data_IF_383001129357
#
_entry.id   IF_383001129357
#
_cell.length_a   1.000
_cell.length_b   1.000
_cell.length_c   1.000
_cell.angle_alpha   90.00
_cell.angle_beta   90.00
_cell.angle_gamma   90.00
#
_symmetry.space_group_name_H-M   'P 1'
#
loop_
_entity.id
_entity.type
_entity.pdbx_description
1 polymer ?
#
# COMPACT_ATOMS: atom_id res chain seq x y z
N UNK A 1 27.90 18.07 -3.43
CA UNK A 1 26.54 17.44 -4.00
C UNK A 1 25.40 18.14 -3.07
N UNK A 2 25.67 17.51 -1.71
CA UNK A 2 24.99 17.71 -0.65
C UNK A 2 24.69 19.23 0.09
N UNK A 3 25.72 19.83 -0.19
CA UNK A 3 26.00 20.85 -0.18
C UNK A 3 25.23 22.18 -0.97
N UNK A 4 24.91 21.67 -2.00
CA UNK A 4 24.43 22.24 -2.91
C UNK A 4 23.15 23.14 -2.76
N UNK A 5 23.06 24.19 -3.70
CA UNK A 5 21.67 25.16 -3.20
C UNK A 5 20.43 24.39 -4.21
N UNK A 6 20.77 23.44 -4.80
CA UNK A 6 19.52 22.62 -5.79
C UNK A 6 19.34 21.55 -4.94
N UNK A 7 18.07 21.20 -4.79
CA UNK A 7 17.53 19.92 -3.75
C UNK A 7 17.88 18.64 -4.67
N UNK A 8 17.81 18.67 -6.07
CA UNK A 8 17.69 17.47 -6.88
C UNK A 8 19.45 16.81 -6.50
N UNK A 9 20.41 17.76 -6.49
CA UNK A 9 21.77 17.59 -6.35
C UNK A 9 21.86 17.06 -4.83
N UNK A 10 21.06 17.68 -3.84
CA UNK A 10 21.27 17.36 -2.64
C UNK A 10 20.24 15.82 -2.28
N UNK A 11 19.45 15.37 -3.05
CA UNK A 11 18.57 14.31 -3.28
C UNK A 11 19.38 13.12 -3.87
N UNK A 12 20.37 13.93 -4.51
CA UNK A 12 21.43 12.64 -5.74
C UNK A 12 22.53 12.52 -4.79
N UNK A 13 23.50 13.50 -3.92
CA UNK A 13 24.14 13.32 -2.56
C UNK A 13 23.97 11.97 -1.74
N UNK A 14 23.03 12.79 -0.80
CA UNK A 14 22.11 11.92 0.34
C UNK A 14 22.48 10.54 -0.44
N UNK A 15 21.41 9.78 -1.61
CA UNK A 15 21.46 8.82 -2.55
C UNK A 15 22.71 7.89 -2.59
N UNK A 16 24.05 8.59 -2.80
CA UNK A 16 25.27 8.14 -2.48
C UNK A 16 25.74 7.69 -1.07
N UNK A 17 25.26 8.16 0.28
CA UNK A 17 25.53 8.28 1.22
C UNK A 17 25.07 6.58 2.04
N UNK A 18 23.91 6.24 1.44
CA UNK A 18 23.70 4.58 1.65
C UNK A 18 24.35 4.06 1.80
N UNK A 19 25.53 3.72 1.33
CA UNK A 19 26.89 2.80 1.83
C UNK A 19 27.70 2.23 2.78
N UNK A 20 27.29 3.96 3.47
CA UNK A 20 28.14 4.57 4.77
C UNK A 20 27.82 4.39 5.81
N UNK A 21 28.47 4.42 7.04
CA UNK A 21 27.68 4.17 8.51
C UNK A 21 27.20 5.18 9.16
N UNK A 22 26.38 5.27 10.29
CA UNK A 22 25.22 6.37 10.23
C UNK A 22 26.38 7.38 10.86
N UNK A 23 27.14 7.08 11.21
CA UNK A 23 28.01 8.77 11.93
C UNK A 23 28.24 9.71 10.79
N UNK A 24 28.75 9.08 9.89
CA UNK A 24 29.46 9.51 8.53
C UNK A 24 27.89 10.48 7.75
N UNK A 25 26.58 9.33 7.76
CA UNK A 25 25.99 9.72 7.15
C UNK A 25 25.22 11.29 8.30
N UNK A 26 25.23 10.87 9.11
CA UNK A 26 24.43 12.17 10.34
C UNK A 26 25.53 13.56 10.17
N UNK A 27 27.12 13.06 10.14
CA UNK A 27 28.04 14.34 9.80
C UNK A 27 27.31 15.26 8.51
N UNK A 28 27.09 14.34 7.47
CA UNK A 28 27.02 14.97 6.14
C UNK A 28 25.26 16.10 6.00
N UNK A 29 24.79 14.87 6.53
CA UNK A 29 23.18 15.23 6.14
C UNK A 29 22.32 16.43 7.62
N UNK A 30 23.24 16.40 8.69
CA UNK A 30 22.68 17.35 10.02
C UNK A 30 22.03 18.62 9.37
N UNK A 31 23.03 19.82 8.19
CA UNK A 31 22.68 20.70 7.60
C UNK A 31 21.31 20.56 7.20
N UNK A 32 20.79 19.66 6.76
CA UNK A 32 19.23 19.82 6.18
C UNK A 32 18.43 18.66 7.22
N UNK A 33 18.40 18.77 8.17
CA UNK A 33 17.67 18.07 8.69
C UNK A 33 16.19 19.39 9.17
N UNK A 34 16.37 20.56 9.21
CA UNK A 34 16.27 21.66 9.88
C UNK A 34 15.13 22.60 8.80
N UNK A 35 14.68 21.23 7.67
CA UNK A 35 14.49 22.33 6.67
C UNK A 35 13.03 21.63 6.56
N UNK A 36 11.69 22.11 5.85
CA UNK A 36 11.15 21.43 5.73
C UNK A 36 11.19 20.59 4.16
N UNK A 37 12.15 20.33 3.68
CA UNK A 37 12.58 20.15 2.23
C UNK A 37 12.63 18.20 1.68
N UNK A 38 12.44 18.34 0.63
CA UNK A 38 12.34 17.39 -0.05
C UNK A 38 13.25 16.32 0.25
N UNK A 39 14.61 16.97 0.61
CA UNK A 39 15.98 16.55 1.08
C UNK A 39 16.23 16.60 2.31
N UNK A 40 15.50 17.37 3.02
CA UNK A 40 15.44 16.97 4.42
C UNK A 40 14.75 16.02 4.81
N UNK A 41 13.13 15.70 4.32
CA UNK A 41 12.58 14.17 4.15
C UNK A 41 13.45 13.32 3.91
N UNK A 42 14.02 13.00 3.08
CA UNK A 42 14.94 12.15 2.51
C UNK A 42 16.30 11.87 3.00
N UNK A 43 16.60 12.94 3.61
CA UNK A 43 18.05 13.03 4.44
C UNK A 43 17.65 12.17 6.06
N UNK A 44 16.61 11.99 6.49
CA UNK A 44 15.73 11.81 7.79
C UNK A 44 15.66 10.44 7.66
N UNK A 45 14.99 10.02 6.74
CA UNK A 45 14.75 8.64 6.05
C UNK A 45 16.10 7.96 6.02
N UNK A 46 17.23 8.05 5.24
CA UNK A 46 18.14 7.74 5.44
C UNK A 46 18.47 7.51 6.53
N UNK A 47 18.38 8.62 8.05
CA UNK A 47 19.40 8.59 9.07
C UNK A 47 18.57 7.40 9.71
N UNK A 48 17.41 7.41 9.89
CA UNK A 48 16.39 6.55 10.42
C UNK A 48 16.49 4.94 9.99
N UNK A 49 16.81 4.76 8.70
CA UNK A 49 17.38 3.11 8.15
C UNK A 49 18.76 2.89 8.57
N UNK A 50 19.14 3.72 8.85
CA UNK A 50 20.68 3.36 9.36
C UNK A 50 20.51 3.16 10.38
N UNK A 51 20.03 4.02 11.36
CA UNK A 51 19.88 3.51 12.65
C UNK A 51 19.19 2.06 13.27
N UNK A 52 17.92 1.84 12.38
CA UNK A 52 17.63 0.33 12.21
C UNK A 52 18.66 -0.62 12.09
N UNK A 53 19.59 -0.58 10.68
CA UNK A 53 20.20 -1.61 10.29
C UNK A 53 21.29 -1.57 11.33
N UNK A 54 21.89 -0.35 12.04
CA UNK A 54 23.02 -0.76 13.55
C UNK A 54 23.03 -0.51 14.59
N UNK A 55 21.60 -0.73 14.56
CA UNK A 55 20.83 -0.87 16.22
C UNK A 55 21.13 0.68 17.23
N UNK A 56 20.82 1.67 16.50
CA UNK A 56 21.23 3.24 16.79
C UNK A 56 19.96 4.12 16.87
N UNK A 57 18.47 3.00 17.29
CA UNK A 57 17.49 3.49 16.94
C UNK A 57 17.49 4.87 18.07
N UNK A 58 17.79 5.08 19.56
CA UNK A 58 18.37 5.52 20.74
C UNK A 58 18.97 6.81 20.37
N UNK A 59 19.93 7.20 19.10
CA UNK A 59 20.95 7.78 19.06
C UNK A 59 20.14 8.90 17.89
N UNK A 60 18.68 8.76 17.19
CA UNK A 60 18.07 9.60 16.82
C UNK A 60 17.82 10.97 17.42
N UNK A 61 17.40 10.67 18.75
CA UNK A 61 17.02 11.71 20.11
C UNK A 61 18.06 13.02 19.92
N UNK A 62 17.56 14.14 19.31
CA UNK A 62 18.19 15.27 19.75
C UNK A 62 18.73 15.63 18.42
N UNK A 63 18.75 14.74 17.04
CA UNK A 63 19.34 15.14 15.92
C UNK A 63 18.55 15.73 14.96
N UNK A 64 16.71 16.22 15.58
CA UNK A 64 16.34 17.29 14.52
C UNK A 64 15.17 16.34 13.48
N UNK A 65 15.42 15.10 13.61
CA UNK A 65 14.49 14.42 12.95
C UNK A 65 12.95 15.05 13.12
N UNK A 66 11.75 14.51 12.29
CA UNK A 66 10.81 14.96 12.77
C UNK A 66 10.11 14.40 13.78
N UNK A 67 8.90 14.83 14.61
CA UNK A 67 9.04 14.13 15.90
C UNK A 67 7.78 13.03 15.55
N UNK A 68 6.97 13.09 14.60
CA UNK A 68 6.22 12.16 13.59
C UNK A 68 6.88 10.65 13.32
N UNK A 69 8.27 10.99 12.74
CA UNK A 69 9.37 9.80 12.04
C UNK A 69 9.59 9.36 13.45
N UNK A 70 10.49 10.24 13.99
CA UNK A 70 11.00 9.84 15.56
C UNK A 70 10.52 8.71 16.28
N UNK A 71 9.25 9.17 16.84
CA UNK A 71 7.94 8.39 17.57
C UNK A 71 7.59 6.88 17.07
N UNK A 72 7.72 7.03 15.59
CA UNK A 72 7.38 5.63 14.85
C UNK A 72 8.69 5.12 15.34
N UNK A 73 10.10 5.50 14.89
CA UNK A 73 11.23 4.40 15.18
C UNK A 73 11.52 3.63 16.02
N UNK A 74 10.86 4.89 17.13
CA UNK A 74 11.19 4.56 19.03
C UNK A 74 10.15 3.07 18.72
N UNK A 75 9.04 3.58 18.37
CA UNK A 75 8.07 1.94 18.45
C UNK A 75 7.82 0.87 17.54
N UNK A 76 8.97 1.18 16.47
CA UNK A 76 9.26 -0.25 15.85
C UNK A 76 10.51 -0.80 16.48
N UNK A 77 11.25 0.25 17.37
CA UNK A 77 12.73 -0.85 17.94
C UNK A 77 12.33 -1.09 19.45
N UNK A 78 10.54 -0.97 19.75
CA UNK A 78 10.60 -1.15 21.23
C UNK A 78 9.80 -2.81 20.96
N UNK A 79 10.04 -3.98 21.81
CA UNK A 79 9.34 -5.06 21.97
C UNK A 79 7.74 -4.94 22.00
N UNK A 80 7.28 -6.10 20.70
CA UNK A 80 6.06 -6.22 20.39
C UNK A 80 5.30 -6.81 20.76
N UNK A 81 4.34 -7.00 21.11
CA UNK A 81 3.11 -7.83 21.47
C UNK A 81 2.58 -8.51 20.39
N UNK A 82 2.37 -9.73 20.29
CA UNK A 82 1.49 -10.18 19.08
C UNK A 82 -0.05 -9.37 18.86
N UNK A 83 -0.52 -9.09 18.33
CA UNK A 83 -1.77 -8.47 17.84
C UNK A 83 -2.95 -9.72 17.51
N UNK A 84 -4.07 -8.68 18.12
CA UNK A 84 -5.31 -9.85 18.28
C UNK A 84 -5.86 -9.53 16.74
N UNK A 85 -6.49 -10.42 15.96
CA UNK A 85 -6.90 -9.87 14.96
C UNK A 85 -8.34 -9.04 14.97
N UNK A 86 -8.37 -7.72 14.38
CA UNK A 86 -9.20 -7.04 14.49
C UNK A 86 -10.86 -7.84 13.70
N UNK A 87 -11.59 -8.21 14.90
CA UNK A 87 -13.29 -8.44 14.55
C UNK A 87 -14.25 -7.51 14.72
N UNK A 88 -15.35 -6.93 13.77
CA UNK A 88 -16.36 -6.32 13.38
C UNK A 88 -17.16 -7.44 14.10
N UNK A 89 -18.38 -7.98 15.22
CA UNK A 89 -19.51 -8.54 14.74
C UNK A 89 -20.55 -8.21 13.44
N UNK A 90 -20.93 -8.73 12.61
CA UNK A 90 -21.30 -8.37 11.09
C UNK A 90 -21.97 -9.36 11.08
N UNK A 91 -23.29 -9.00 10.20
CA UNK A 91 -24.45 -9.90 9.63
C UNK A 91 -24.18 -9.77 7.96
N UNK A 92 -24.13 -10.93 7.55
CA UNK A 92 -23.69 -11.06 5.78
C UNK A 92 -25.50 -10.36 4.64
N UNK A 93 -26.56 -10.57 5.88
CA UNK A 93 -28.09 -10.63 5.41
C UNK A 93 -28.84 -9.53 5.29
N UNK A 94 -28.00 -8.46 5.95
CA UNK A 94 -28.93 -7.43 6.27
C UNK A 94 -27.68 -6.09 5.93
N UNK A 95 -26.34 -5.84 5.15
CA UNK A 95 -25.38 -5.00 5.21
C UNK A 95 -25.01 -5.13 3.71
N UNK A 96 -24.62 -3.76 3.32
CA UNK A 96 -24.05 -3.02 2.37
C UNK A 96 -22.77 -4.31 1.65
N UNK A 97 -22.57 -4.58 0.63
CA UNK A 97 -21.66 -5.46 0.12
C UNK A 97 -20.24 -5.58 0.49
N UNK A 98 -20.36 -4.44 0.32
CA UNK A 98 -18.40 -3.69 0.87
C UNK A 98 -18.24 -4.32 2.53
N UNK A 99 -19.08 -4.22 3.51
CA UNK A 99 -18.86 -4.44 4.76
C UNK A 99 -18.78 -5.77 5.02
N UNK A 100 -19.48 -6.97 4.43
CA UNK A 100 -19.22 -8.37 4.76
C UNK A 100 -17.69 -8.76 3.75
N UNK A 101 -17.00 -7.72 2.76
CA UNK A 101 -16.01 -8.31 2.28
C UNK A 101 -14.70 -7.66 2.87
N UNK A 102 -15.23 -6.34 3.44
CA UNK A 102 -13.91 -5.81 4.75
C UNK A 102 -14.00 -6.29 5.69
N UNK A 103 -14.88 -7.57 6.52
CA UNK A 103 -14.55 -7.85 7.48
C UNK A 103 -14.16 -9.52 7.72
N UNK A 104 -14.11 -9.72 5.97
CA UNK A 104 -13.32 -10.81 5.26
C UNK A 104 -12.12 -10.62 5.43
N UNK A 105 -11.76 -9.67 5.04
CA UNK A 105 -10.34 -9.11 4.56
C UNK A 105 -9.36 -9.11 6.14
N UNK A 106 -10.45 -8.26 7.23
CA UNK A 106 -9.34 -8.44 8.74
C UNK A 106 -9.72 -10.11 9.46
N UNK A 107 -10.55 -10.44 9.37
CA UNK A 107 -11.11 -12.53 10.10
C UNK A 107 -11.52 -12.92 9.08
N UNK A 108 -10.28 -13.74 8.75
CA UNK A 108 -10.15 -15.15 8.18
C UNK A 108 -10.87 -16.13 7.90
N UNK A 109 -11.61 -16.31 9.38
CA UNK A 109 -12.25 -17.03 10.06
C UNK A 109 -13.60 -17.24 9.31
N UNK A 110 -14.06 -15.36 9.39
CA UNK A 110 -15.13 -15.09 9.12
C UNK A 110 -15.14 -15.61 7.34
N UNK A 111 -14.38 -15.03 6.76
CA UNK A 111 -14.33 -14.97 4.99
C UNK A 111 -14.58 -16.62 5.10
N UNK A 112 -13.74 -17.53 5.68
CA UNK A 112 -13.59 -19.17 5.13
C UNK A 112 -14.85 -19.19 5.30
N UNK A 113 -15.72 -19.06 6.48
CA UNK A 113 -17.22 -19.91 7.15
C UNK A 113 -18.20 -19.49 5.94
N UNK A 114 -17.90 -17.90 5.41
CA UNK A 114 -18.85 -17.37 4.45
C UNK A 114 -18.35 -17.87 3.00
N UNK A 115 -17.28 -18.19 2.69
CA UNK A 115 -16.93 -17.93 1.05
C UNK A 115 -17.88 -18.05 -0.29
N UNK A 116 -18.67 -19.05 -0.15
CA UNK A 116 -19.68 -19.16 -0.98
C UNK A 116 -20.73 -18.06 -1.34
N UNK A 117 -21.16 -17.45 0.45
CA UNK A 117 -21.90 -16.33 -0.21
C UNK A 117 -21.06 -14.79 -0.64
N UNK A 118 -20.20 -14.89 0.31
CA UNK A 118 -18.94 -13.71 -0.33
C UNK A 118 -18.75 -13.63 -1.83
N UNK A 119 -18.78 -14.48 -2.20
CA UNK A 119 -18.53 -14.77 -4.09
C UNK A 119 -19.82 -14.57 -4.77
N UNK A 120 -20.95 -14.50 -4.07
CA UNK A 120 -22.32 -13.88 -4.41
C UNK A 120 -22.40 -12.94 -4.40
N UNK A 121 -21.83 -12.05 -3.54
CA UNK A 121 -22.18 -10.53 -3.43
C UNK A 121 -21.38 -10.18 -4.56
N UNK A 122 -22.18 -8.50 -4.67
CA UNK A 122 -21.63 -7.55 -5.68
C UNK A 122 -19.85 -7.12 -5.65
N UNK A 123 -19.52 -7.33 -7.09
CA UNK A 123 -18.08 -7.24 -7.13
C UNK A 123 -17.16 -5.85 -6.84
N UNK A 124 -18.54 -5.09 -7.58
CA UNK A 124 -18.47 -3.56 -7.28
C UNK A 124 -18.83 -2.72 -5.86
N UNK A 125 -17.67 -2.16 -5.29
CA UNK A 125 -17.64 -1.13 -4.33
C UNK A 125 -18.20 -0.01 -4.35
N UNK A 126 -18.41 0.89 -3.56
CA UNK A 126 -19.15 2.07 -3.31
C UNK A 126 -18.71 3.09 -4.60
N UNK A 127 -17.08 3.33 -4.70
CA UNK A 127 -16.91 4.14 -5.46
C UNK A 127 -16.42 3.23 -7.12
N UNK A 128 -17.15 2.03 -7.43
CA UNK A 128 -17.31 1.39 -8.72
C UNK A 128 -16.03 0.78 -8.60
N UNK A 129 -15.10 0.27 -7.71
CA UNK A 129 -13.87 -0.22 -7.78
C UNK A 129 -13.80 -1.91 -7.75
N UNK A 130 -13.17 -2.68 -8.29
CA UNK A 130 -13.57 -4.11 -7.90
C UNK A 130 -12.56 -4.54 -6.70
N UNK A 131 -11.90 -3.30 -6.53
CA UNK A 131 -10.24 -3.83 -5.38
C UNK A 131 -10.61 -3.96 -4.16
N UNK A 132 -11.59 -4.18 -3.55
CA UNK A 132 -11.60 -4.64 -2.34
C UNK A 132 -11.96 -6.62 -2.63
N UNK A 133 -13.04 -6.64 -3.56
CA UNK A 133 -13.27 -7.72 -4.23
C UNK A 133 -12.51 -8.64 -4.06
N UNK A 134 -11.27 -8.44 -5.19
CA UNK A 134 -10.27 -8.76 -5.65
C UNK A 134 -9.15 -8.84 -4.46
N UNK A 135 -9.14 -8.12 -3.46
CA UNK A 135 -8.00 -8.55 -2.24
C UNK A 135 -8.67 -8.98 -1.42
N UNK A 136 -10.10 -9.68 -1.37
CA UNK A 136 -10.65 -10.44 0.11
C UNK A 136 -10.40 -11.88 -0.87
N UNK A 137 -10.82 -11.59 -1.75
CA UNK A 137 -10.36 -13.21 -3.06
C UNK A 137 -8.96 -13.85 -2.65
N UNK A 138 -8.45 -13.28 -3.30
CA UNK A 138 -7.14 -13.14 -3.28
C UNK A 138 -6.20 -13.66 -1.95
N UNK A 139 -7.01 -13.35 -0.81
CA UNK A 139 -6.56 -13.79 0.78
C UNK A 139 -7.38 -14.83 1.25
N UNK A 140 -8.34 -15.18 0.83
CA UNK A 140 -9.53 -15.98 1.63
C UNK A 140 -9.11 -17.62 0.97
N UNK A 141 -9.16 -17.58 -0.28
CA UNK A 141 -9.02 -18.75 -1.04
C UNK A 141 -8.30 -18.89 -2.22
N UNK A 142 -6.81 -18.98 -2.16
CA UNK A 142 -5.86 -18.89 -3.28
C UNK A 142 -5.99 -19.96 -3.85
N UNK A 143 -6.32 -20.88 -3.47
CA UNK A 143 -6.57 -22.30 -4.09
C UNK A 143 -7.14 -22.48 -5.02
N UNK A 144 -8.53 -21.87 -5.05
CA UNK A 144 -9.62 -21.28 -5.36
C UNK A 144 -9.64 -20.60 -7.00
N UNK A 145 -8.90 -19.57 -6.61
CA UNK A 145 -9.12 -18.10 -7.70
C UNK A 145 -8.70 -18.71 -9.15
N UNK A 146 -8.14 -20.08 -9.69
CA UNK A 146 -8.05 -20.06 -11.01
C UNK A 146 -9.17 -20.67 -10.95
N UNK A 147 -10.29 -20.93 -10.65
CA UNK A 147 -11.53 -21.57 -11.07
C UNK A 147 -12.41 -20.55 -10.88
N UNK A 148 -12.45 -19.65 -10.28
CA UNK A 148 -12.77 -17.63 -10.23
C UNK A 148 -12.45 -17.26 -12.04
N UNK A 149 -11.00 -17.16 -12.19
CA UNK A 149 -10.55 -16.75 -13.30
C UNK A 149 -11.33 -17.23 -14.54
N UNK A 150 -10.76 -18.14 -14.49
CA UNK A 150 -11.86 -19.32 -15.81
C UNK A 150 -12.89 -18.95 -15.94
N UNK A 151 -13.97 -18.97 -14.90
CA UNK A 151 -15.46 -18.40 -15.20
C UNK A 151 -16.14 -17.51 -15.29
N UNK A 152 -14.93 -16.35 -14.89
CA UNK A 152 -15.06 -14.51 -15.13
C UNK A 152 -14.76 -13.99 -16.12
N UNK A 153 -13.36 -14.67 -16.73
CA UNK A 153 -12.79 -14.14 -18.05
C UNK A 153 -13.47 -14.00 -19.13
N UNK A 154 -14.45 -15.47 -19.48
CA UNK A 154 -15.51 -15.10 -20.54
C UNK A 154 -16.92 -14.69 -19.89
N UNK A 155 -17.07 -13.85 -19.28
CA UNK A 155 -18.17 -13.67 -18.59
C UNK A 155 -18.93 -11.88 -19.36
N UNK A 156 -20.11 -11.95 -19.77
CA UNK A 156 -20.24 -10.63 -20.28
C UNK A 156 -20.24 -9.76 -19.53
N UNK A 157 -20.47 -9.98 -17.95
CA UNK A 157 -20.15 -8.59 -16.88
C UNK A 157 -18.77 -8.02 -16.77
N UNK A 158 -18.68 -6.70 -17.01
CA UNK A 158 -17.04 -6.14 -17.10
C UNK A 158 -16.71 -6.12 -15.62
N UNK A 159 -17.13 -6.36 -14.61
CA UNK A 159 -16.69 -6.11 -13.46
C UNK A 159 -16.04 -7.55 -13.38
N UNK A 160 -16.76 -8.71 -13.60
CA UNK A 160 -16.39 -9.85 -13.64
C UNK A 160 -14.95 -10.07 -14.56
N UNK A 161 -14.84 -9.88 -15.43
CA UNK A 161 -13.89 -9.59 -16.15
C UNK A 161 -12.91 -8.89 -15.72
N UNK A 162 -12.62 -7.47 -15.33
CA UNK A 162 -12.18 -6.56 -14.72
C UNK A 162 -11.21 -7.63 -13.34
N UNK A 163 -11.95 -8.29 -12.65
CA UNK A 163 -11.75 -9.07 -11.50
C UNK A 163 -10.94 -10.23 -11.34
N UNK A 164 -11.48 -10.93 -13.07
CA UNK A 164 -10.82 -11.98 -12.93
C UNK A 164 -9.03 -11.34 -13.48
N UNK A 165 -9.30 -10.77 -14.38
CA UNK A 165 -7.87 -10.06 -14.63
C UNK A 165 -6.37 -9.89 -13.23
N UNK A 166 -7.26 -8.84 -12.74
CA UNK A 166 -6.62 -8.39 -11.38
C UNK A 166 -6.35 -9.65 -10.73
N UNK A 167 -7.02 -10.41 -10.78
CA UNK A 167 -6.70 -11.52 -9.62
C UNK A 167 -5.42 -12.75 -10.27
N UNK A 168 -5.61 -12.87 -11.96
CA UNK A 168 -4.89 -13.37 -12.88
C UNK A 168 -3.54 -12.69 -12.32
N UNK A 169 -3.61 -11.52 -12.30
CA UNK A 169 -1.87 -10.66 -12.82
C UNK A 169 -1.82 -10.74 -10.89
N UNK A 170 -2.33 -10.78 -9.66
CA UNK A 170 -2.11 -10.76 -8.43
C UNK A 170 -0.96 -12.52 -8.05
N UNK A 171 -1.49 -13.21 -8.84
CA UNK A 171 -0.97 -14.93 -8.98
C UNK A 171 0.05 -14.74 -9.87
N UNK A 172 0.47 -14.00 -10.49
CA UNK A 172 1.71 -14.36 -11.31
C UNK A 172 1.13 -14.93 -12.79
N UNK A 173 0.04 -15.14 -12.97
CA UNK A 173 -0.34 -15.97 -14.23
C UNK A 173 -0.36 -15.50 -15.01
N UNK A 174 -0.12 -16.14 -16.62
CA UNK A 174 -0.03 -14.77 -17.62
C UNK A 174 -1.56 -14.28 -18.37
N UNK A 175 -1.23 -13.18 -18.67
CA UNK A 175 -2.12 -12.39 -19.09
C UNK A 175 -2.38 -12.63 -20.77
N UNK A 176 -3.50 -13.11 -20.35
CA UNK A 176 -4.22 -13.44 -22.07
C UNK A 176 -4.93 -12.13 -22.52
N UNK A 177 -5.05 -12.16 -24.14
CA UNK A 177 -5.77 -11.00 -25.06
C UNK A 177 -6.70 -11.18 -24.81
N UNK A 178 -7.48 -9.51 -24.40
CA UNK A 178 -8.94 -9.30 -24.10
C UNK A 178 -9.58 -8.27 -25.32
N UNK A 179 -10.53 -9.21 -25.67
CA UNK A 179 -11.60 -8.16 -26.89
C UNK A 179 -12.42 -7.60 -25.97
N UNK A 180 -12.45 -6.51 -24.87
CA UNK A 180 -13.55 -6.01 -24.51
C UNK A 180 -13.62 -4.20 -24.99
N UNK A 181 -15.01 -3.82 -25.12
CA UNK A 181 -15.47 -2.62 -25.00
C UNK A 181 -14.76 -1.67 -24.23
N UNK A 182 -14.56 -1.90 -23.24
CA UNK A 182 -14.78 -1.29 -21.81
C UNK A 182 -13.34 -0.42 -21.92
N UNK A 183 -13.28 0.70 -21.47
CA UNK A 183 -11.98 1.55 -21.52
C UNK A 183 -11.32 1.47 -20.73
N UNK A 184 -11.81 1.37 -19.24
CA UNK A 184 -11.30 0.88 -17.77
C UNK A 184 -10.27 -0.49 -17.97
N UNK A 185 -11.17 -1.79 -18.40
CA UNK A 185 -10.60 -2.99 -18.64
C UNK A 185 -9.31 -2.86 -19.17
N UNK A 186 -9.21 -2.18 -20.32
CA UNK A 186 -8.83 -2.07 -21.38
C UNK A 186 -7.43 -1.30 -20.76
N UNK A 187 -7.75 0.00 -20.20
CA UNK A 187 -6.22 0.48 -19.57
C UNK A 187 -5.89 -0.66 -18.69
N UNK A 188 -6.44 -1.42 -18.04
CA UNK A 188 -5.71 -2.06 -16.52
C UNK A 188 -5.26 -3.29 -17.41
N UNK A 189 -5.64 -3.80 -18.70
CA UNK A 189 -5.09 -5.17 -19.59
C UNK A 189 -3.62 -4.24 -19.87
N UNK A 190 -3.61 -3.52 -20.58
CA UNK A 190 -2.29 -2.70 -21.15
C UNK A 190 -1.03 -2.84 -19.86
N UNK A 191 -1.55 -2.01 -18.89
CA UNK A 191 -0.66 -1.81 -17.56
C UNK A 191 -0.27 -3.06 -17.62
N UNK A 192 -1.05 -4.41 -17.36
CA UNK A 192 -0.71 -5.69 -16.32
C UNK A 192 0.35 -6.34 -17.85
N UNK A 193 -0.59 -6.37 -19.03
CA UNK A 193 0.28 -7.40 -20.01
C UNK A 193 1.30 -6.38 -20.33
N UNK A 194 1.63 -5.16 -20.79
CA UNK A 194 2.91 -4.82 -21.04
C UNK A 194 3.96 -4.32 -19.49
N UNK A 195 3.79 -4.63 -18.66
CA UNK A 195 4.35 -4.17 -17.70
C UNK A 195 4.21 -2.30 -17.39
N UNK A 196 3.65 -1.90 -18.27
CA UNK A 196 4.00 -0.32 -18.32
C UNK A 196 3.22 0.53 -17.23
N UNK A 197 4.16 0.73 -16.52
CA UNK A 197 3.82 1.81 -15.24
C UNK A 197 3.92 3.02 -15.78
N UNK A 198 4.36 3.53 -16.62
CA UNK A 198 3.95 5.29 -17.30
C UNK A 198 2.27 5.05 -17.23
N UNK A 199 2.22 3.98 -18.37
CA UNK A 199 0.71 4.24 -18.25
C UNK A 199 -0.47 4.36 -16.51
N UNK A 200 -0.29 3.24 -16.19
CA UNK A 200 -0.78 3.18 -14.73
C UNK A 200 -0.85 4.68 -14.26
N UNK A 201 0.95 5.00 -13.92
CA UNK A 201 0.75 6.63 -13.14
C UNK A 201 -0.23 7.67 -13.90
N UNK A 202 0.35 7.68 -15.16
CA UNK A 202 -0.91 8.13 -16.10
C UNK A 202 -2.94 8.37 -15.78
N UNK A 203 -3.00 7.06 -15.71
CA UNK A 203 -4.33 6.99 -15.94
C UNK A 203 -4.83 6.10 -14.34
N UNK A 204 -3.69 6.44 -13.04
CA UNK A 204 -4.39 6.41 -11.91
C UNK A 204 -5.30 7.80 -10.99
N UNK A 205 -5.54 8.43 -11.64
CA UNK A 205 -5.99 9.80 -11.11
C UNK A 205 -7.50 9.82 -12.01
N UNK A 206 -8.60 10.22 -11.48
CA UNK A 206 -9.89 10.96 -11.83
C UNK A 206 -9.98 12.14 -12.49
N UNK A 207 -10.86 12.66 -13.02
CA UNK A 207 -10.95 14.29 -13.26
C UNK A 207 -11.00 14.84 -12.08
N UNK A 208 -11.16 14.35 -11.05
CA UNK A 208 -11.51 15.47 -9.69
C UNK A 208 -10.00 15.45 -8.78
N UNK A 209 -9.23 14.79 -9.52
CA UNK A 209 -7.76 14.42 -8.81
C UNK A 209 -7.61 12.89 -7.90
N UNK A 210 -8.93 12.34 -7.50
CA UNK A 210 -8.98 11.36 -6.56
C UNK A 210 -7.91 10.08 -7.50
N UNK A 211 -7.98 9.15 -5.98
CA UNK A 211 -7.22 7.84 -6.70
C UNK A 211 -8.53 6.50 -7.75
N UNK A 212 -8.33 6.47 -8.37
CA UNK A 212 -8.88 5.03 -9.21
C UNK A 212 -8.30 4.24 -8.58
N UNK A 213 -9.13 3.34 -7.90
CA UNK A 213 -8.31 2.08 -6.89
C UNK A 213 -7.75 0.82 -7.82
N UNK A 214 -8.68 0.48 -9.20
CA UNK A 214 -8.31 -0.62 -9.50
C UNK A 214 -6.98 -0.36 -10.55
N UNK A 215 -6.52 0.90 -10.96
CA UNK A 215 -5.75 1.11 -11.75
C UNK A 215 -4.16 1.20 -10.64
N UNK A 216 -4.27 1.96 -9.52
CA UNK A 216 -3.69 1.79 -8.52
C UNK A 216 -2.85 -0.19 -8.38
N UNK A 217 -3.54 -0.75 -7.77
CA UNK A 217 -3.63 -1.98 -7.66
C UNK A 217 -2.85 -2.73 -9.02
N UNK A 218 -3.33 -2.10 -10.46
CA UNK A 218 -2.75 -2.64 -11.25
C UNK A 218 -1.26 -2.14 -11.31
N UNK A 219 -0.98 -0.73 -11.21
CA UNK A 219 0.53 -0.49 -10.93
C UNK A 219 1.58 -1.14 -9.52
N UNK A 220 0.36 -1.16 -8.42
CA UNK A 220 1.05 -1.95 -7.53
C UNK A 220 1.94 -3.52 -7.93
N UNK A 221 0.73 -4.35 -8.90
CA UNK A 221 1.38 -5.86 -9.19
C UNK A 221 2.34 -5.32 -10.07
N UNK A 222 2.43 -4.74 -10.96
CA UNK A 222 3.57 -4.20 -11.92
C UNK A 222 5.11 -4.04 -11.24
N UNK A 223 4.94 -2.89 -10.53
CA UNK A 223 6.04 -2.68 -9.43
C UNK A 223 6.02 -1.76 -8.61
N UNK A 224 5.77 -3.04 -7.18
CA UNK A 224 5.47 -2.49 -5.75
C UNK A 224 6.45 -1.88 -5.50
N UNK A 225 7.89 -1.72 -5.90
CA UNK A 225 9.02 -0.86 -5.46
C UNK A 225 8.81 0.77 -5.96
N UNK A 226 8.25 1.09 -6.91
CA UNK A 226 7.68 2.40 -7.86
C UNK A 226 6.51 2.91 -7.35
N UNK A 227 5.45 2.15 -6.56
CA UNK A 227 3.95 2.65 -6.32
C UNK A 227 4.11 2.20 -4.87
N UNK A 228 4.83 1.67 -3.60
CA UNK A 228 4.61 1.84 -2.41
C UNK A 228 5.07 3.55 -1.72
N UNK A 229 6.04 3.84 -2.74
CA UNK A 229 5.50 5.40 -1.81
C UNK A 229 4.79 6.22 -2.38
N UNK A 230 4.50 6.21 -3.65
CA UNK A 230 2.95 6.47 -4.56
C UNK A 230 1.70 6.39 -3.78
N UNK A 231 1.77 5.65 -3.61
CA UNK A 231 0.31 5.09 -2.09
C UNK A 231 0.59 6.07 -0.73
N UNK A 232 2.14 5.77 -0.28
CA UNK A 232 1.69 6.98 0.90
C UNK A 232 1.62 8.00 0.49
N UNK A 233 1.91 8.67 -0.49
CA UNK A 233 1.75 9.92 -0.96
C UNK A 233 0.71 10.73 -1.34
N UNK A 234 -0.61 9.55 -2.03
CA UNK A 234 -1.72 10.13 -2.08
C UNK A 234 -2.69 9.53 -0.81
N UNK A 235 -2.19 8.90 0.35
CA UNK A 235 -2.75 9.17 1.20
C UNK A 235 -2.65 10.56 1.62
N UNK A 236 -1.07 10.66 1.92
CA UNK A 236 -0.80 12.47 2.78
C UNK A 236 -1.53 13.37 2.14
N UNK A 237 -1.84 13.32 1.02
CA UNK A 237 -2.75 14.37 -0.13
C UNK A 237 -4.03 13.95 0.06
N UNK A 238 -4.96 13.31 0.77
CA UNK A 238 -6.37 12.80 1.00
C UNK A 238 -6.89 12.26 -0.28
N UNK A 239 -6.35 11.39 -1.64
CA UNK A 239 -6.93 11.19 -2.40
C UNK A 239 -8.12 10.29 -2.81
N UNK A 240 -7.76 9.76 -1.72
CA UNK A 240 -8.66 8.13 -1.35
C UNK A 240 -9.76 8.96 -1.29
N UNK A 241 -11.19 8.47 -2.18
CA UNK A 241 -12.52 8.28 -2.05
C UNK A 241 -12.97 7.35 -0.29
N UNK A 242 -12.13 6.01 -0.55
CA UNK A 242 -12.24 5.20 0.63
C UNK A 242 -11.02 5.21 1.23
N UNK A 243 -10.90 5.87 2.73
CA UNK A 243 -9.53 5.83 3.46
C UNK A 243 -9.32 3.91 3.74
N UNK A 244 -9.86 3.13 3.45
CA UNK A 244 -9.45 1.44 3.50
C UNK A 244 -8.97 1.34 2.61
N UNK A 245 -9.01 1.38 1.31
CA UNK A 245 -8.18 1.35 0.38
C UNK A 245 -6.99 0.95 0.08
N UNK A 246 -6.44 2.06 0.50
CA UNK A 246 -4.95 2.08 0.50
C UNK A 246 -4.25 1.41 1.50
N UNK A 247 -4.95 1.06 2.77
CA UNK A 247 -4.65 -0.14 3.93
C UNK A 247 -4.79 -1.32 3.48
N UNK A 248 -5.76 -1.65 2.57
CA UNK A 248 -5.67 -2.92 2.02
C UNK A 248 -4.52 -3.36 1.11
N UNK A 249 -4.28 -2.05 -0.08
CA UNK A 249 -2.93 -2.37 -0.93
C UNK A 249 -1.93 -2.51 0.10
N UNK A 250 -1.64 -1.44 1.03
CA UNK A 250 -0.69 -1.62 1.78
C UNK A 250 -0.46 -3.48 2.78
N UNK A 251 -1.28 -3.47 3.10
CA UNK A 251 -1.56 -5.09 3.34
C UNK A 251 -1.30 -5.82 2.86
N UNK A 252 -1.83 -5.92 1.62
CA UNK A 252 -1.30 -7.15 0.67
C UNK A 252 -0.05 -7.13 0.15
N UNK A 253 0.62 -6.17 0.18
CA UNK A 253 1.84 -5.82 -0.38
C UNK A 253 2.47 -6.06 0.55
N UNK A 254 2.72 -5.28 1.76
CA UNK A 254 3.44 -5.43 2.55
C UNK A 254 3.20 -5.57 3.87
N UNK A 255 2.84 -7.02 4.38
CA UNK A 255 1.69 -7.43 4.94
C UNK A 255 2.50 -7.75 6.51
N UNK A 256 4.14 -7.93 6.53
CA UNK A 256 5.23 -8.18 7.55
C UNK A 256 4.53 -6.87 8.64
N UNK A 257 4.98 -5.87 7.98
CA UNK A 257 4.83 -4.26 8.24
C UNK A 257 3.35 -4.08 9.26
N UNK A 258 2.24 -4.26 7.88
CA UNK A 258 1.31 -4.26 8.06
C UNK A 258 0.54 -4.75 9.35
N UNK A 259 0.58 -6.11 9.36
CA UNK A 259 0.29 -6.73 10.73
C UNK A 259 0.46 -6.64 11.86
N UNK A 260 1.53 -5.60 12.29
CA UNK A 260 2.38 -5.44 13.38
C UNK A 260 1.67 -4.03 13.88
N UNK A 261 1.07 -3.46 13.34
CA UNK A 261 0.71 -2.31 13.54
C UNK A 261 -0.75 -2.62 13.30
N UNK A 262 -1.14 -1.59 14.74
CA UNK A 262 -2.65 -1.60 15.56
C UNK A 262 -3.60 -1.79 15.10
N UNK A 263 -4.57 -2.12 14.64
CA UNK A 263 -5.75 -2.02 14.13
C UNK A 263 -7.21 -1.31 14.19
N UNK A 264 -6.65 -0.72 15.42
CA UNK A 264 -7.44 0.43 16.67
C UNK A 264 -6.81 1.65 16.08
N UNK A 265 -6.12 1.52 15.24
CA UNK A 265 -5.21 2.80 14.65
C UNK A 265 -6.21 3.48 13.27
N UNK A 266 -7.27 2.04 12.91
CA UNK A 266 -8.01 2.39 11.97
C UNK A 266 -9.31 3.18 11.75
N UNK A 267 -9.47 3.16 12.90
CA UNK A 267 -11.00 4.23 13.73
C UNK A 267 -11.49 5.30 12.85
N UNK A 268 -10.31 6.54 12.65
CA UNK A 268 -11.03 7.86 12.26
C UNK A 268 -9.60 8.02 11.29
N UNK A 269 -9.36 9.58 10.83
CA UNK A 269 -8.31 10.16 9.88
C UNK A 269 -6.80 10.44 11.09
N UNK A 270 -7.19 10.96 12.22
CA UNK A 270 -6.04 11.36 12.40
C UNK A 270 -5.32 10.17 13.31
N UNK A 271 -6.11 9.00 13.95
CA UNK A 271 -5.64 7.56 13.86
C UNK A 271 -4.68 7.21 12.81
N UNK A 272 -5.43 7.17 11.68
CA UNK A 272 -5.13 6.24 10.52
C UNK A 272 -3.60 7.28 9.88
N UNK A 273 -3.67 8.73 10.11
CA UNK A 273 -2.52 9.19 9.88
C UNK A 273 -1.25 8.48 10.70
N UNK A 274 -1.42 8.39 11.80
CA UNK A 274 -0.52 7.15 13.06
C UNK A 274 0.05 6.16 12.52
N UNK A 275 -0.96 5.32 11.67
CA UNK A 275 -1.14 3.94 11.21
C UNK A 275 0.11 4.16 10.09
N UNK A 276 -0.31 5.37 9.13
CA UNK A 276 0.60 5.57 7.95
C UNK A 276 2.20 6.17 8.13
N UNK A 277 2.31 6.62 9.07
CA UNK A 277 3.78 7.47 9.46
C UNK A 277 4.46 6.03 9.94
N UNK A 278 3.32 5.30 10.96
CA UNK A 278 4.12 3.71 11.16
C UNK A 278 4.45 2.74 10.20
N UNK A 279 3.54 2.71 9.21
CA UNK A 279 3.49 2.18 8.11
C UNK A 279 4.82 2.53 7.30
N UNK A 280 5.12 3.71 6.76
CA UNK A 280 6.35 4.25 6.08
C UNK A 280 7.19 4.42 7.33
N UNK A 281 7.80 4.07 8.06
CA UNK A 281 8.93 3.90 9.25
C UNK A 281 9.49 2.87 9.27
N UNK A 282 8.09 1.73 9.29
CA UNK A 282 8.28 0.00 9.11
C UNK A 282 9.45 -0.22 7.64
N UNK A 283 8.91 0.12 6.48
CA UNK A 283 9.41 0.35 4.86
C UNK A 283 10.85 0.74 5.32
N UNK A 284 11.62 1.41 6.09
CA UNK A 284 12.51 2.29 6.61
C UNK A 284 13.66 1.11 6.91
N UNK A 285 12.59 0.41 8.05
CA UNK A 285 13.06 -0.84 8.74
C UNK A 285 13.64 -2.63 8.12
N UNK A 286 12.67 -2.41 7.57
CA UNK A 286 12.31 -4.02 6.04
C UNK A 286 13.81 -3.24 5.33
N UNK A 287 14.46 -2.83 5.00
CA UNK A 287 15.35 -2.45 4.48
C UNK A 287 16.80 -2.84 5.46
N UNK A 288 16.84 -3.54 6.62
CA UNK A 288 17.58 -4.15 7.17
C UNK A 288 18.63 -5.17 6.55
#
# INVERSE_FOLDING_TARGET
>A
MIHSSSITDQISGISLLTSHSYDVCLAHVSPLLKDETLSSKKAQDLLVAKAFQENRVADLVGTGIDHALLQSALWWDAPKNPQQPFSFPISIQNSSPWVPLLSAFYDTKFGQNNYMELVELSMRDRDGSVLLFVLVMNKLAPEKIESLIRTWETSFDFEKQKTALLLRALRGLPINEIHSSDSSLQTIHSILKEKNTMLAWRSMHREDGTIIPDIALAGMIVDKIKYTPTLIESVQQNLWVHPEHPILLASTFSQEIALQIPTELLVNDESRQKWWALFACGLLQEGR
#
